data_IF_869132370540
#
_entry.id   IF_869132370540
#
_cell.length_a   1.000
_cell.length_b   1.000
_cell.length_c   1.000
_cell.angle_alpha   90.00
_cell.angle_beta   90.00
_cell.angle_gamma   90.00
#
_symmetry.space_group_name_H-M   'P 1'
#
loop_
_entity.id
_entity.type
_entity.pdbx_description
1 polymer ?
#
# COMPACT_ATOMS: atom_id res chain seq x y z
N UNK A 1 10.01 -0.04 50.56
CA UNK A 1 8.57 0.08 50.71
C UNK A 1 7.98 -0.13 49.48
N UNK A 2 8.19 -0.92 48.43
CA UNK A 2 7.43 -0.61 47.14
C UNK A 2 6.09 -0.33 47.70
N UNK A 3 5.47 0.58 47.56
CA UNK A 3 3.68 1.01 47.35
C UNK A 3 2.97 -0.10 46.62
N UNK A 4 1.69 -0.47 47.41
CA UNK A 4 0.72 -1.20 46.86
C UNK A 4 0.53 -0.54 45.34
N UNK A 5 1.14 -1.18 44.05
CA UNK A 5 0.36 -0.71 42.86
C UNK A 5 -0.92 -1.01 42.36
N UNK A 6 -2.29 -1.18 43.36
CA UNK A 6 -3.38 -0.83 42.99
C UNK A 6 -3.84 -0.52 41.39
N UNK A 7 -2.94 0.83 41.28
CA UNK A 7 -3.87 1.30 40.12
C UNK A 7 -2.30 1.53 39.15
N UNK A 8 -2.94 0.73 37.59
CA UNK A 8 -2.17 0.71 36.50
C UNK A 8 -1.52 2.14 36.13
N UNK A 9 -0.72 3.00 36.37
CA UNK A 9 0.14 3.81 35.85
C UNK A 9 0.25 3.78 33.90
N UNK A 10 -0.33 4.10 33.43
CA UNK A 10 -0.70 4.39 31.85
C UNK A 10 0.00 5.55 31.49
N UNK A 11 1.47 5.39 30.52
CA UNK A 11 2.35 6.17 30.07
C UNK A 11 2.14 6.30 28.73
N UNK A 12 1.59 7.22 27.61
CA UNK A 12 1.92 7.16 26.18
C UNK A 12 2.99 7.64 25.51
N UNK A 13 3.66 6.71 24.55
CA UNK A 13 4.31 6.93 23.51
C UNK A 13 4.03 7.55 22.49
N UNK A 14 4.50 8.65 21.99
CA UNK A 14 3.72 9.57 20.20
C UNK A 14 4.99 9.34 19.61
N UNK A 15 5.48 8.59 19.05
CA UNK A 15 6.55 9.23 17.67
C UNK A 15 5.97 9.88 16.96
N UNK A 16 7.26 10.62 16.88
CA UNK A 16 7.38 12.16 16.34
C UNK A 16 7.91 11.67 13.97
N UNK A 17 8.99 10.60 14.38
CA UNK A 17 9.47 10.47 13.14
C UNK A 17 10.21 9.43 12.99
N UNK A 18 9.84 8.29 11.65
CA UNK A 18 10.20 7.02 11.45
C UNK A 18 11.85 6.61 12.37
N UNK A 19 12.15 5.24 12.89
CA UNK A 19 13.01 5.04 13.44
C UNK A 19 13.04 3.91 14.06
N UNK A 20 13.56 3.76 15.37
CA UNK A 20 14.01 2.66 16.11
C UNK A 20 14.20 2.78 17.19
N UNK A 21 13.51 2.21 18.48
CA UNK A 21 13.30 2.71 20.01
C UNK A 21 13.45 1.17 21.12
N UNK A 22 14.36 1.30 21.20
CA UNK A 22 14.59 0.18 22.59
C UNK A 22 14.12 0.93 23.81
N UNK A 23 12.94 0.22 24.38
CA UNK A 23 12.39 0.76 25.77
C UNK A 23 12.58 0.03 26.36
N UNK A 24 13.08 0.42 27.54
CA UNK A 24 13.94 -0.69 28.93
C UNK A 24 13.07 -0.20 30.40
N UNK A 25 11.97 -0.64 30.65
CA UNK A 25 11.51 -0.68 32.11
C UNK A 25 11.84 -0.98 33.12
N UNK A 26 12.62 -0.37 34.19
CA UNK A 26 13.21 -0.96 35.38
C UNK A 26 12.14 -0.72 36.72
N UNK A 27 12.10 -2.06 37.21
CA UNK A 27 11.08 -2.28 38.36
C UNK A 27 12.42 -2.29 39.31
N UNK A 28 11.85 -1.29 40.20
CA UNK A 28 13.08 -0.54 40.82
C UNK A 28 12.69 -1.55 42.67
N UNK A 29 11.65 -1.81 42.41
CA UNK A 29 11.14 -2.89 43.20
C UNK A 29 11.24 -4.43 43.66
N UNK A 30 11.88 -4.98 42.55
CA UNK A 30 12.23 -6.18 41.96
C UNK A 30 13.10 -6.29 42.48
N UNK A 31 14.35 -7.15 43.22
CA UNK A 31 15.71 -7.40 43.51
C UNK A 31 16.37 -7.98 42.16
N UNK A 32 16.81 -7.61 41.25
CA UNK A 32 17.54 -8.30 40.16
C UNK A 32 17.26 -8.95 39.31
N UNK A 33 16.26 -8.38 37.98
CA UNK A 33 15.49 -9.15 36.88
C UNK A 33 15.96 -8.67 35.89
N UNK A 34 16.97 -7.67 35.72
CA UNK A 34 17.50 -7.21 34.85
C UNK A 34 15.88 -5.66 34.00
N UNK A 35 15.76 -4.86 33.24
CA UNK A 35 15.14 -4.13 32.87
C UNK A 35 14.20 -5.13 31.76
N UNK A 36 12.79 -4.79 31.63
CA UNK A 36 12.07 -4.92 30.72
C UNK A 36 12.04 -4.28 29.31
N UNK A 37 12.62 -5.71 28.38
CA UNK A 37 12.90 -4.79 26.91
C UNK A 37 11.96 -4.69 26.09
N UNK A 38 11.31 -3.60 25.31
CA UNK A 38 10.68 -3.78 24.20
C UNK A 38 11.24 -3.04 23.07
N UNK A 39 11.29 -3.33 21.81
CA UNK A 39 11.67 -3.00 20.52
C UNK A 39 11.10 -2.46 19.79
N UNK A 40 10.91 -1.06 19.52
CA UNK A 40 9.37 -0.33 18.62
C UNK A 40 10.57 0.29 17.69
N UNK A 41 9.99 -0.59 16.15
CA UNK A 41 9.96 0.09 15.14
C UNK A 41 9.08 1.01 14.67
N UNK A 42 9.17 2.18 14.04
CA UNK A 42 8.09 3.12 13.57
C UNK A 42 8.90 3.24 12.28
N UNK A 43 7.54 2.93 10.74
CA UNK A 43 7.89 3.66 9.84
C UNK A 43 7.25 4.07 9.01
N UNK A 44 7.75 4.61 7.57
CA UNK A 44 6.69 5.28 7.19
C UNK A 44 6.62 5.24 5.60
N UNK A 45 5.85 5.73 4.59
CA UNK A 45 5.33 5.66 3.33
C UNK A 45 6.59 6.31 2.95
N UNK A 46 7.46 5.44 1.97
CA UNK A 46 8.73 5.63 1.64
C UNK A 46 8.77 5.84 -0.39
N UNK A 47 7.55 4.92 -0.61
CA UNK A 47 7.01 4.88 -2.46
C UNK A 47 5.92 3.76 -2.31
N UNK A 48 5.25 4.40 -3.53
CA UNK A 48 4.14 3.47 -3.92
C UNK A 48 4.56 2.51 -5.27
N UNK A 49 4.23 1.68 -4.91
CA UNK A 49 4.33 0.67 -5.99
C UNK A 49 2.74 0.12 -7.22
N UNK A 50 2.65 0.23 -8.18
CA UNK A 50 1.64 -0.04 -8.94
C UNK A 50 1.88 -0.52 -10.19
N UNK A 51 1.93 -2.21 -10.11
CA UNK A 51 1.44 -3.37 -10.73
C UNK A 51 0.62 -3.69 -11.65
N UNK A 52 0.58 -3.39 -13.25
CA UNK A 52 -0.07 -3.62 -14.20
C UNK A 52 0.13 -3.75 -15.13
N UNK A 53 -0.47 -4.52 -16.67
CA UNK A 53 -0.44 -4.52 -17.78
C UNK A 53 -0.68 -3.42 -18.20
N UNK A 54 0.00 -2.97 -19.70
CA UNK A 54 -0.13 -1.78 -20.23
C UNK A 54 -1.09 -1.40 -21.33
N UNK A 55 -0.81 -2.71 -21.39
CA UNK A 55 -2.01 -2.63 -22.89
C UNK A 55 -3.18 -3.79 -22.77
N UNK A 56 -4.02 -3.26 -23.06
CA UNK A 56 -5.68 -3.65 -22.71
C UNK A 56 -6.40 -4.07 -23.78
N UNK A 57 -7.13 -5.05 -24.46
CA UNK A 57 -8.21 -4.89 -25.36
C UNK A 57 -9.45 -4.66 -24.96
N UNK A 58 -10.55 -3.50 -25.62
CA UNK A 58 -12.12 -3.49 -24.84
C UNK A 58 -12.23 -4.43 -24.34
N UNK A 59 -13.35 -4.12 -23.37
CA UNK A 59 -13.90 -5.46 -22.80
C UNK A 59 -13.14 -6.47 -21.97
N UNK A 60 -11.77 -6.40 -21.95
CA UNK A 60 -10.88 -7.16 -21.24
C UNK A 60 -10.94 -6.47 -19.47
N UNK A 61 -10.59 -7.28 -18.83
CA UNK A 61 -10.11 -7.28 -17.48
C UNK A 61 -8.71 -7.44 -16.88
N UNK A 62 -8.21 -6.57 -16.11
CA UNK A 62 -6.81 -7.05 -15.71
C UNK A 62 -6.47 -6.36 -14.39
N UNK A 63 -5.63 -7.32 -13.39
CA UNK A 63 -5.52 -6.95 -12.25
C UNK A 63 -4.43 -6.01 -12.20
N UNK A 64 -4.70 -4.89 -11.16
CA UNK A 64 -3.52 -4.11 -10.55
C UNK A 64 -3.71 -4.18 -9.26
N UNK A 65 -2.48 -4.43 -9.00
CA UNK A 65 -1.87 -3.92 -8.04
C UNK A 65 -1.19 -3.08 -7.02
N UNK A 66 -1.45 -2.66 -5.72
CA UNK A 66 -0.45 -1.46 -5.07
C UNK A 66 0.21 -2.26 -4.15
N UNK A 67 0.68 -1.97 -3.84
CA UNK A 67 1.86 -1.60 -2.35
C UNK A 67 1.89 -0.50 -2.41
N UNK A 68 2.08 -0.66 -0.61
CA UNK A 68 3.01 0.71 -0.20
C UNK A 68 4.42 0.18 0.51
N UNK A 69 5.69 0.79 -0.06
CA UNK A 69 6.77 0.65 0.29
C UNK A 69 6.92 1.78 1.67
N UNK A 70 7.82 1.31 2.38
CA UNK A 70 8.65 1.90 3.82
C UNK A 70 10.08 1.86 3.26
N UNK A 71 10.80 3.12 3.47
CA UNK A 71 12.56 3.37 3.70
C UNK A 71 13.01 1.71 3.55
N UNK A 72 12.65 0.53 4.14
CA UNK A 72 13.59 -0.72 3.73
C UNK A 72 12.92 -1.80 2.57
N UNK A 73 12.31 -0.65 1.63
CA UNK A 73 11.90 -1.26 0.20
C UNK A 73 10.94 -2.54 0.66
N UNK A 74 10.27 -2.87 1.70
CA UNK A 74 9.37 -4.20 2.06
C UNK A 74 8.35 -3.23 2.17
N UNK A 75 7.24 -3.97 1.44
CA UNK A 75 5.81 -3.72 1.79
C UNK A 75 5.23 -3.55 3.16
N UNK A 76 4.33 -2.74 3.43
CA UNK A 76 4.06 -2.94 4.30
C UNK A 76 2.51 -4.04 4.23
N UNK A 77 1.82 -4.03 5.25
CA UNK A 77 0.61 -4.80 5.42
C UNK A 77 -0.68 -3.92 5.23
N UNK A 78 -1.18 -4.51 4.43
CA UNK A 78 -2.25 -4.12 3.17
C UNK A 78 -3.47 -3.59 5.22
N UNK A 79 -3.51 -4.58 6.29
CA UNK A 79 -4.43 -4.00 7.12
C UNK A 79 -3.89 -2.17 7.94
N UNK A 80 -2.66 -1.71 7.75
CA UNK A 80 -2.36 -0.32 7.99
C UNK A 80 -2.94 0.74 6.80
N UNK A 81 -3.27 0.15 5.48
CA UNK A 81 -3.08 1.05 4.64
C UNK A 81 -4.84 1.98 4.75
N UNK A 82 -5.49 1.43 5.38
CA UNK A 82 -6.93 2.53 6.04
C UNK A 82 -5.68 3.63 6.92
N UNK A 83 -4.79 3.51 7.05
CA UNK A 83 -4.04 4.99 7.91
C UNK A 83 -3.42 5.52 7.05
N UNK A 84 -3.44 5.07 5.82
CA UNK A 84 -2.90 5.73 5.10
C UNK A 84 -3.57 6.42 3.85
N UNK A 85 -4.71 6.93 3.54
CA UNK A 85 -5.61 7.70 3.00
C UNK A 85 -5.28 7.44 1.52
N UNK A 86 -4.76 5.82 1.23
CA UNK A 86 -4.40 5.18 -0.67
C UNK A 86 -5.77 5.75 -1.48
N UNK A 87 -5.42 6.04 -2.24
CA UNK A 87 -6.42 5.79 -3.35
C UNK A 87 -5.88 5.55 -4.57
N UNK A 88 -6.21 5.00 -5.86
CA UNK A 88 -6.16 5.42 -7.59
C UNK A 88 -6.83 6.19 -8.16
N UNK A 89 -6.27 7.10 -9.09
CA UNK A 89 -6.78 7.99 -9.59
C UNK A 89 -6.28 7.40 -11.15
N UNK A 90 -7.55 7.64 -12.18
CA UNK A 90 -7.33 7.71 -13.15
C UNK A 90 -7.66 8.82 -14.11
N UNK A 91 -6.94 9.28 -14.91
CA UNK A 91 -7.04 10.81 -15.92
C UNK A 91 -8.21 10.92 -16.79
N UNK A 92 -8.94 9.61 -16.88
CA UNK A 92 -10.09 9.23 -17.79
C UNK A 92 -10.83 8.30 -17.85
N UNK A 93 -12.22 8.18 -18.33
CA UNK A 93 -13.17 6.93 -18.29
C UNK A 93 -12.83 6.02 -19.39
N UNK A 94 -11.99 5.53 -19.85
CA UNK A 94 -11.32 4.70 -20.52
C UNK A 94 -11.21 3.44 -20.17
N UNK A 95 -11.24 3.99 -18.73
CA UNK A 95 -11.07 2.08 -18.01
C UNK A 95 -11.73 2.16 -16.59
N UNK A 96 -12.56 1.41 -16.03
CA UNK A 96 -12.99 1.54 -14.88
C UNK A 96 -12.07 0.50 -13.91
N UNK A 97 -12.05 1.38 -12.40
CA UNK A 97 -11.65 0.14 -11.35
C UNK A 97 -12.69 0.04 -10.74
N UNK A 98 -12.42 -0.89 -9.95
CA UNK A 98 -13.15 -1.94 -8.92
C UNK A 98 -12.12 -2.53 -7.82
N UNK A 99 -12.10 -2.20 -5.91
CA UNK A 99 -11.70 -2.70 -5.72
C UNK A 99 -12.20 -4.35 -5.29
N UNK A 100 -11.36 -5.58 -5.55
CA UNK A 100 -11.58 -6.60 -4.73
C UNK A 100 -11.79 -7.14 -3.34
N UNK A 101 -13.15 -7.87 -3.42
CA UNK A 101 -12.75 -8.62 -2.21
C UNK A 101 -11.93 -9.18 -1.14
N UNK A 102 -11.28 -10.10 -2.64
CA UNK A 102 -10.14 -10.92 -1.41
C UNK A 102 -8.93 -9.67 -2.07
N UNK A 103 -8.40 -9.63 -0.85
CA UNK A 103 -6.71 -8.72 -0.82
C UNK A 103 -5.60 -9.89 -0.30
N UNK A 104 -4.61 -9.48 -1.02
CA UNK A 104 -2.96 -10.26 -0.18
C UNK A 104 -2.95 -9.25 1.16
N UNK A 105 -1.93 -9.96 1.54
CA UNK A 105 -1.26 -9.58 3.05
C UNK A 105 -0.87 -8.14 2.90
N UNK A 106 -0.03 -8.06 1.68
CA UNK A 106 0.93 -6.86 1.38
C UNK A 106 0.16 -5.91 0.10
N UNK A 107 -0.63 -5.97 -0.05
CA UNK A 107 -1.30 -5.15 -1.03
C UNK A 107 -2.67 -4.99 -1.43
N UNK A 108 -2.92 -4.20 -1.81
CA UNK A 108 -4.62 -3.68 -2.29
C UNK A 108 -4.74 -3.98 -3.97
N UNK A 109 -5.64 -4.94 -4.40
CA UNK A 109 -6.01 -5.38 -5.81
C UNK A 109 -6.80 -4.83 -6.00
N UNK A 110 -7.07 -4.65 -7.09
CA UNK A 110 -7.68 -3.40 -7.94
C UNK A 110 -7.87 -4.75 -9.27
N UNK A 111 -9.65 -4.31 -10.00
CA UNK A 111 -9.83 -5.09 -11.55
C UNK A 111 -9.84 -3.99 -11.77
N UNK A 112 -9.28 -3.68 -13.23
CA UNK A 112 -9.14 -2.78 -14.10
C UNK A 112 -10.20 -2.96 -15.26
N UNK A 113 -11.31 -2.49 -15.69
CA UNK A 113 -12.01 -2.88 -17.04
C UNK A 113 -12.12 -1.95 -18.02
N UNK A 114 -11.36 -2.41 -19.47
CA UNK A 114 -11.29 -1.09 -20.02
C UNK A 114 -12.77 -1.05 -20.81
N UNK A 115 -12.91 -0.01 -21.05
CA UNK A 115 -14.58 0.25 -21.48
C UNK A 115 -14.37 1.24 -22.87
N UNK A 116 -13.51 1.62 -23.33
CA UNK A 116 -13.48 2.42 -24.35
C UNK A 116 -11.86 2.38 -25.25
N UNK A 117 -12.34 2.78 -26.28
CA UNK A 117 -10.57 2.68 -27.10
C UNK A 117 -10.09 4.09 -26.95
N UNK A 118 -8.79 4.07 -26.58
CA UNK A 118 -7.88 5.01 -25.99
C UNK A 118 -6.60 4.97 -25.12
N UNK A 119 -6.03 6.14 -24.68
CA UNK A 119 -5.18 6.00 -23.87
C UNK A 119 -5.26 6.64 -22.39
N UNK A 120 -4.72 5.68 -21.40
CA UNK A 120 -5.11 6.75 -19.84
C UNK A 120 -4.07 6.68 -19.19
N UNK A 121 -3.94 7.07 -18.05
CA UNK A 121 -3.28 7.32 -16.46
C UNK A 121 -3.59 6.74 -15.63
N UNK A 122 -2.81 6.05 -15.31
CA UNK A 122 -3.23 6.20 -13.92
C UNK A 122 -1.93 5.94 -13.15
N UNK A 123 -2.36 6.50 -11.43
CA UNK A 123 -1.31 6.77 -10.22
C UNK A 123 -2.39 6.66 -9.24
N UNK A 124 -1.14 6.02 -8.22
CA UNK A 124 -1.30 5.98 -7.17
C UNK A 124 -1.27 6.80 -6.03
N UNK A 125 -2.06 7.36 -5.03
CA UNK A 125 -1.88 8.40 -4.34
C UNK A 125 -1.91 8.03 -2.86
N UNK A 126 -1.10 8.29 -1.69
CA UNK A 126 -1.44 8.04 -0.13
C UNK A 126 -1.09 9.51 0.28
N UNK A 127 -1.42 9.50 1.73
CA UNK A 127 -0.97 10.53 2.15
C UNK A 127 -0.78 9.69 4.03
N UNK A 128 0.38 10.36 4.76
CA UNK A 128 0.94 9.62 5.89
C UNK A 128 -0.12 10.60 6.74
N UNK A 129 0.06 10.18 8.44
CA UNK A 129 -0.22 10.36 8.85
C UNK A 129 -0.26 12.11 9.23
N UNK A 130 1.18 12.49 8.59
CA UNK A 130 1.29 14.27 8.72
C UNK A 130 0.79 15.19 7.91
N UNK A 131 -0.06 13.88 6.74
CA UNK A 131 -0.66 14.95 6.13
C UNK A 131 -0.16 14.76 4.25
N UNK A 132 1.43 14.47 4.38
CA UNK A 132 2.48 14.38 3.79
C UNK A 132 2.09 13.34 2.26
N UNK A 133 2.33 13.94 1.13
CA UNK A 133 1.56 13.39 -0.13
C UNK A 133 2.64 12.60 -0.65
N UNK A 134 1.86 11.36 -1.12
CA UNK A 134 3.35 10.71 -1.61
C UNK A 134 2.41 9.96 -3.28
N UNK A 135 3.38 9.73 -4.36
CA UNK A 135 2.69 9.47 -5.40
C UNK A 135 3.16 8.36 -6.52
N UNK A 136 2.97 7.48 -6.89
CA UNK A 136 3.99 6.62 -7.71
C UNK A 136 4.30 7.49 -8.49
N UNK A 137 4.78 6.16 -9.49
CA UNK A 137 5.19 6.36 -10.88
C UNK A 137 3.62 6.48 -12.01
N UNK A 138 3.32 7.59 -13.17
CA UNK A 138 2.55 7.27 -13.76
C UNK A 138 2.48 6.12 -14.42
N UNK A 139 1.33 5.30 -14.50
CA UNK A 139 1.33 4.06 -14.93
C UNK A 139 0.34 4.48 -16.47
N UNK A 140 0.91 4.70 -17.58
CA UNK A 140 0.15 4.16 -19.22
C UNK A 140 -0.30 3.54 -19.57
N UNK A 141 -1.84 3.58 -19.85
CA UNK A 141 -3.02 2.64 -19.80
C UNK A 141 -3.07 2.70 -21.30
N UNK A 142 -3.05 1.86 -22.71
CA UNK A 142 -3.59 1.86 -23.88
C UNK A 142 -4.62 0.69 -23.80
N UNK A 143 -6.09 1.37 -24.08
CA UNK A 143 -6.87 0.03 -24.43
C UNK A 143 -6.97 0.20 -26.14
N UNK A 144 -6.71 -0.99 -26.69
CA UNK A 144 -7.10 -1.01 -28.26
C UNK A 144 -8.00 -2.26 -28.09
N UNK A 145 -8.67 -2.00 -29.82
CA UNK A 145 -9.33 -2.93 -30.69
C UNK A 145 -9.27 -4.53 -30.17
N UNK A 146 -9.67 -6.00 -30.27
CA UNK A 146 -9.32 -6.66 -30.56
C UNK A 146 -8.85 -6.89 -32.19
N UNK A 147 -7.45 -7.01 -32.28
CA UNK A 147 -7.03 -7.33 -33.76
C UNK A 147 -7.69 -8.91 -34.18
N UNK A 148 -7.99 -9.15 -35.22
CA UNK A 148 -8.36 -10.53 -35.62
C UNK A 148 -6.74 -11.40 -35.79
N UNK A 149 -6.68 -12.38 -35.53
CA UNK A 149 -5.46 -12.71 -36.31
C UNK A 149 -5.56 -12.57 -37.70
N UNK A 150 -5.02 -12.42 -38.60
CA UNK A 150 -5.05 -12.42 -40.10
C UNK A 150 -4.61 -13.69 -39.71
N UNK A 151 -6.61 -14.28 -40.68
CA UNK A 151 -6.42 -15.46 -41.55
C UNK A 151 -5.45 -15.40 -42.54
N UNK A 152 -4.36 -15.32 -42.18
CA UNK A 152 -3.18 -16.22 -43.46
C UNK A 152 -4.15 -16.77 -44.44
N UNK A 153 -4.37 -16.08 -45.75
CA UNK A 153 -5.24 -16.93 -46.99
C UNK A 153 -3.49 -17.53 -47.49
N UNK A 154 -3.60 -18.74 -47.35
CA UNK A 154 -2.91 -19.81 -48.22
C UNK A 154 -3.69 -19.73 -49.39
N UNK A 155 -2.79 -18.76 -50.40
CA UNK A 155 -3.08 -18.82 -51.43
C UNK A 155 -3.07 -20.35 -52.18
N UNK A 156 -4.01 -20.15 -52.96
CA UNK A 156 -3.80 -22.26 -53.58
C UNK A 156 -2.52 -22.75 -53.68
#
# INVERSE_FOLDING_TARGET
MCCDLSVPITKALVPVHPGFLTLEVYDLCLAFLGPAVAYLRVSDIQELELDLIDKVEIGKTVLVTVRVLGSSKRPFRNKYFRNMELKLQLASAVVTLTLMEEQDEYSENYILRAVSVGQTTLVAIARDKMGRKFTSAPRQIEVRKLSHPQLVPHLL
#
